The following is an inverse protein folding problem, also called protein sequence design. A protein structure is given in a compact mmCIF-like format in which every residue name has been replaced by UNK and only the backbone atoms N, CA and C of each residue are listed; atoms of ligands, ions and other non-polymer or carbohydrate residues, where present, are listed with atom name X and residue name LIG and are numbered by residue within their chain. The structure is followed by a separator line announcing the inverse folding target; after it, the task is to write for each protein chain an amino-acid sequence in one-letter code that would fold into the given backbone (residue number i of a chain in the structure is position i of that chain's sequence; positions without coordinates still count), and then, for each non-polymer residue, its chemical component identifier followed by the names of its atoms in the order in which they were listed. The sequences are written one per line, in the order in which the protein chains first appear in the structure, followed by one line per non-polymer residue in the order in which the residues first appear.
data_IF_225332760194
#
_entry.id   IF_225332760194
#
_cell.length_a   1.000
_cell.length_b   1.000
_cell.length_c   1.000
_cell.angle_alpha   90.00
_cell.angle_beta   90.00
_cell.angle_gamma   90.00
#
_symmetry.space_group_name_H-M   'P 1'
#
loop_
_entity.id
_entity.type
_entity.pdbx_description
1 polymer ?
#
# COMPACT_ATOMS: atom_id res chain seq x y z
N UNK A 1 15.86 16.45 -29.03
CA UNK A 1 15.09 15.14 -28.83
C UNK A 1 16.67 14.24 -28.53
N UNK A 2 17.12 13.59 -27.66
CA UNK A 2 17.97 12.85 -26.91
C UNK A 2 17.31 11.23 -26.89
N UNK A 3 17.64 10.60 -26.67
CA UNK A 3 17.03 9.05 -26.28
C UNK A 3 16.50 8.90 -25.30
N UNK A 4 15.44 8.50 -25.48
CA UNK A 4 14.59 8.30 -24.19
C UNK A 4 15.36 7.83 -23.23
N UNK A 5 15.21 8.53 -21.60
CA UNK A 5 15.85 8.09 -20.24
C UNK A 5 15.15 6.74 -19.52
N UNK A 6 15.82 5.95 -20.57
CA UNK A 6 14.92 4.06 -19.87
C UNK A 6 15.56 4.20 -18.59
N UNK A 7 17.03 4.02 -18.42
CA UNK A 7 17.75 3.61 -17.25
C UNK A 7 16.94 4.83 -16.39
N UNK A 8 17.06 5.95 -16.30
CA UNK A 8 16.32 6.83 -15.43
C UNK A 8 15.27 6.20 -14.90
N UNK A 9 14.18 6.08 -15.66
CA UNK A 9 12.83 5.40 -15.84
C UNK A 9 12.96 3.96 -14.92
N UNK A 10 13.96 2.93 -15.25
CA UNK A 10 13.76 1.89 -14.54
C UNK A 10 14.69 1.56 -13.06
N UNK A 11 15.22 3.09 -12.70
CA UNK A 11 15.41 3.34 -11.36
C UNK A 11 14.88 3.76 -10.54
N UNK A 12 13.97 4.96 -11.19
CA UNK A 12 12.80 5.48 -10.43
C UNK A 12 11.89 4.10 -9.80
N UNK A 13 11.39 3.33 -10.53
CA UNK A 13 10.73 2.26 -10.39
C UNK A 13 11.52 1.31 -9.53
N UNK A 14 12.86 0.88 -9.69
CA UNK A 14 13.53 0.06 -8.66
C UNK A 14 13.07 0.62 -6.65
N UNK A 15 13.25 2.28 -7.19
CA UNK A 15 12.97 2.46 -5.87
C UNK A 15 11.74 2.74 -5.37
N UNK A 16 10.56 3.26 -5.90
CA UNK A 16 9.06 3.05 -5.97
C UNK A 16 9.03 1.26 -5.17
N UNK A 17 9.71 0.56 -5.57
CA UNK A 17 9.40 -1.14 -5.35
C UNK A 17 9.94 -1.09 -3.67
N UNK A 18 10.95 -0.26 -3.32
CA UNK A 18 11.35 -0.61 -2.12
C UNK A 18 10.68 0.50 -0.89
N UNK A 19 9.76 1.20 -1.81
CA UNK A 19 8.69 1.91 -0.75
C UNK A 19 7.09 1.53 -0.47
N UNK A 20 6.93 0.55 -1.74
CA UNK A 20 5.53 0.24 -1.66
C UNK A 20 5.80 -1.26 -0.84
N UNK A 21 6.79 -2.01 -0.61
CA UNK A 21 6.89 -3.35 0.13
C UNK A 21 7.15 -2.65 1.59
N UNK A 22 6.84 -3.56 2.77
CA UNK A 22 6.89 -3.45 3.76
C UNK A 22 8.54 -4.16 3.99
N UNK A 23 9.35 -3.93 4.85
CA UNK A 23 11.20 -4.43 4.99
C UNK A 23 10.62 -5.53 5.41
N UNK A 24 9.11 -6.04 6.32
CA UNK A 24 9.01 -7.66 7.22
C UNK A 24 9.00 -8.38 6.17
N UNK A 25 7.97 -7.89 4.20
CA UNK A 25 7.67 -8.96 3.48
C UNK A 25 9.32 -9.13 2.40
N UNK A 26 9.82 -7.95 2.32
CA UNK A 26 11.01 -8.41 1.70
C UNK A 26 12.16 -8.78 2.39
N UNK A 27 12.26 -8.87 3.50
CA UNK A 27 13.20 -10.12 4.55
C UNK A 27 12.60 -11.60 4.48
N UNK A 28 11.26 -11.90 4.45
CA UNK A 28 10.54 -12.59 4.12
C UNK A 28 11.08 -13.27 2.67
N UNK A 29 10.25 -12.57 2.01
CA UNK A 29 10.95 -13.14 0.21
C UNK A 29 12.26 -13.16 -0.02
N UNK A 30 13.34 -12.71 0.01
CA UNK A 30 14.19 -12.56 0.45
C UNK A 30 15.51 -12.56 0.56
N UNK A 31 14.66 -11.74 2.00
CA UNK A 31 16.25 -11.99 2.95
C UNK A 31 17.85 -11.64 2.41
N UNK A 32 18.89 -12.51 2.22
CA UNK A 32 20.16 -12.93 1.94
C UNK A 32 20.33 -13.89 0.83
N UNK A 33 19.25 -14.37 0.32
CA UNK A 33 19.34 -14.93 -1.05
C UNK A 33 19.92 -14.79 -1.70
N UNK A 34 21.10 -15.20 -2.44
CA UNK A 34 21.85 -15.12 -3.78
C UNK A 34 20.86 -15.01 -5.16
N UNK A 35 21.38 -14.43 -5.91
CA UNK A 35 20.16 -14.67 -7.19
C UNK A 35 21.08 -16.36 -7.42
N UNK A 36 20.24 -17.16 -8.32
CA UNK A 36 20.28 -18.48 -8.49
C UNK A 36 21.32 -18.33 -9.62
N UNK A 37 22.44 -18.84 -9.15
CA UNK A 37 23.63 -19.33 -10.37
C UNK A 37 24.68 -18.57 -10.18
N UNK A 38 24.51 -17.37 -9.00
CA UNK A 38 25.66 -16.16 -8.31
C UNK A 38 26.45 -16.38 -7.24
N UNK A 39 27.35 -15.81 -7.46
CA UNK A 39 28.01 -15.99 -5.66
C UNK A 39 27.96 -14.59 -5.58
N UNK A 40 27.66 -13.75 -4.20
CA UNK A 40 27.68 -13.00 -3.40
C UNK A 40 29.48 -12.68 -2.73
N UNK A 41 29.81 -14.09 -2.42
CA UNK A 41 31.36 -14.35 -1.95
C UNK A 41 32.19 -14.59 -2.81
N UNK A 42 33.51 -14.17 -2.20
CA UNK A 42 34.90 -14.65 -3.19
C UNK A 42 35.25 -13.88 -4.34
N UNK A 43 34.59 -12.82 -4.70
CA UNK A 43 35.55 -11.76 -6.21
C UNK A 43 36.30 -11.35 -5.34
N UNK A 44 37.44 -11.15 -6.22
CA UNK A 44 38.78 -10.04 -6.18
C UNK A 44 37.72 -8.45 -5.90
N UNK A 45 38.82 -7.34 -5.71
CA UNK A 45 38.51 -6.23 -5.29
C UNK A 45 38.63 -5.71 -6.83
N UNK A 46 37.34 -5.18 -7.23
CA UNK A 46 37.30 -4.72 -8.57
C UNK A 46 36.30 -5.03 -9.23
N UNK A 47 36.27 -6.89 -9.14
CA UNK A 47 35.43 -7.67 -10.31
C UNK A 47 33.31 -7.46 -9.79
N UNK A 48 32.98 -7.72 -10.77
CA UNK A 48 31.46 -7.52 -10.08
C UNK A 48 31.33 -8.89 -9.30
N UNK A 49 30.75 -8.58 -8.36
CA UNK A 49 30.00 -9.91 -7.22
C UNK A 49 28.82 -10.13 -8.18
N UNK A 50 28.63 -11.42 -7.66
CA UNK A 50 27.24 -11.34 -7.57
C UNK A 50 26.10 -11.05 -6.68
N UNK A 51 24.76 -11.44 -7.61
CA UNK A 51 23.52 -10.17 -6.89
C UNK A 51 22.65 -10.90 -6.24
N UNK A 52 22.20 -10.00 -5.24
CA UNK A 52 21.22 -10.87 -4.40
C UNK A 52 19.59 -10.91 -5.28
N UNK A 53 18.91 -11.91 -4.79
CA UNK A 53 17.56 -12.20 -5.49
C UNK A 53 16.98 -11.19 -5.45
N UNK A 54 16.79 -10.23 -4.55
CA UNK A 54 15.75 -8.69 -4.85
C UNK A 54 16.43 -8.33 -5.36
N UNK A 55 17.67 -8.06 -5.98
CA UNK A 55 18.06 -7.56 -7.60
C UNK A 55 17.95 -7.33 -7.99
N UNK A 56 18.32 -8.92 -8.68
CA UNK A 56 17.04 -9.30 -9.78
C UNK A 56 15.48 -9.01 -10.01
N UNK A 57 14.73 -8.86 -8.52
CA UNK A 57 13.39 -8.97 -8.56
C UNK A 57 13.37 -7.49 -8.79
N UNK A 58 14.29 -6.55 -7.98
CA UNK A 58 14.06 -4.93 -8.29
C UNK A 58 14.56 -4.80 -9.80
N UNK A 59 15.57 -5.39 -11.00
CA UNK A 59 15.80 -5.21 -12.05
C UNK A 59 14.57 -5.31 -12.60
N UNK A 60 13.24 -6.88 -13.29
CA UNK A 60 12.76 -6.80 -13.87
C UNK A 60 11.64 -6.02 -13.93
N UNK A 61 11.31 -5.39 -12.38
CA UNK A 61 10.26 -4.73 -12.25
C UNK A 61 10.86 -2.84 -13.16
N UNK A 62 11.46 -2.85 -12.69
CA UNK A 62 12.76 -1.70 -13.55
C UNK A 62 12.43 -1.68 -15.11
N UNK A 63 12.83 -2.86 -15.58
CA UNK A 63 12.54 -3.39 -17.08
C UNK A 63 11.14 -3.39 -17.94
N UNK A 64 10.29 -4.02 -16.84
CA UNK A 64 8.73 -4.09 -17.01
C UNK A 64 8.13 -2.28 -17.15
N UNK A 65 8.66 -1.77 -16.27
CA UNK A 65 7.66 -0.25 -16.66
C UNK A 65 8.41 -0.14 -17.56
N UNK A 66 9.68 0.43 -18.08
CA UNK A 66 9.86 0.81 -19.33
C UNK A 66 9.54 0.43 -20.58
N UNK A 67 9.08 -0.99 -20.55
CA UNK A 67 8.37 -1.29 -21.81
C UNK A 67 6.78 -0.88 -21.71
N UNK A 68 5.92 -0.17 -21.36
CA UNK A 68 5.08 -0.14 -20.92
C UNK A 68 4.70 1.51 -20.73
N UNK A 69 5.80 2.17 -19.80
CA UNK A 69 5.46 3.89 -19.67
C UNK A 69 6.55 4.40 -19.72
N UNK A 70 6.41 5.63 -20.37
CA UNK A 70 7.16 6.90 -20.93
C UNK A 70 7.87 7.72 -19.83
N UNK A 71 9.12 7.77 -19.50
CA UNK A 71 9.29 8.74 -18.82
C UNK A 71 9.04 10.31 -18.30
N UNK A 72 8.34 10.94 -19.54
CA UNK A 72 7.52 12.09 -19.61
C UNK A 72 5.95 12.38 -19.04
N UNK A 73 5.74 11.28 -19.14
CA UNK A 73 4.36 11.06 -18.21
C UNK A 73 4.57 10.46 -17.01
N UNK A 74 6.03 9.74 -16.38
CA UNK A 74 5.98 9.30 -15.43
C UNK A 74 6.48 10.40 -14.28
N UNK A 75 7.11 11.42 -15.52
CA UNK A 75 7.09 13.13 -14.72
C UNK A 75 6.37 13.72 -14.26
N UNK A 76 5.61 13.68 -15.34
CA UNK A 76 4.41 14.82 -15.40
C UNK A 76 3.43 14.12 -14.31
N UNK A 77 3.09 12.86 -14.28
CA UNK A 77 2.44 12.33 -12.83
C UNK A 77 2.87 12.72 -11.45
N UNK A 78 4.44 12.41 -11.62
CA UNK A 78 4.93 12.48 -10.14
C UNK A 78 5.22 13.72 -10.13
N UNK A 79 5.17 15.07 -10.90
CA UNK A 79 4.81 16.22 -10.27
C UNK A 79 3.59 16.87 -9.72
N UNK A 80 2.49 16.18 -10.70
CA UNK A 80 0.58 16.56 -9.91
C UNK A 80 1.01 15.66 -8.88
N UNK A 81 1.44 14.56 -8.55
CA UNK A 81 1.00 14.30 -7.19
C UNK A 81 2.60 15.31 -5.97
N UNK A 82 3.11 15.32 -6.43
CA UNK A 82 4.43 16.37 -5.86
C UNK A 82 3.45 17.68 -5.20
N UNK A 83 3.00 18.47 -6.09
CA UNK A 83 2.71 19.63 -6.30
C UNK A 83 1.09 19.58 -5.71
N UNK A 84 0.20 18.40 -5.89
CA UNK A 84 -0.85 18.60 -4.75
C UNK A 84 -1.16 18.84 -3.25
N UNK A 85 -2.55 19.69 -3.49
CA UNK A 85 -2.12 20.35 -2.05
C UNK A 85 -3.94 20.67 -2.03
N UNK A 86 -4.93 20.02 -1.22
CA UNK A 86 -6.61 20.20 -1.30
C UNK A 86 -6.54 21.40 -0.89
N UNK A 87 -5.67 21.92 0.29
CA UNK A 87 -6.06 23.14 1.17
C UNK A 87 -5.61 24.65 0.41
N UNK A 88 -4.77 24.37 -0.84
CA UNK A 88 -4.23 25.16 -2.30
C UNK A 88 -5.20 26.39 -2.10
N UNK A 89 -4.93 27.51 -1.20
CA UNK A 89 -5.76 29.03 -1.78
C UNK A 89 -6.83 28.39 -0.84
N UNK A 90 -7.20 27.77 -0.41
CA UNK A 90 -8.63 27.49 0.71
C UNK A 90 -8.84 27.55 2.10
N UNK A 91 -7.20 27.45 2.44
CA UNK A 91 -6.84 27.86 4.38
C UNK A 91 -6.03 27.00 4.61
N UNK A 92 -6.75 26.18 5.79
CA UNK A 92 -6.24 24.86 6.44
C UNK A 92 -6.91 23.98 5.51
N UNK A 93 -6.37 22.88 6.12
CA UNK A 93 -6.74 21.02 5.59
C UNK A 93 -8.81 21.06 6.11
N UNK A 94 -9.06 21.55 7.49
CA UNK A 94 -10.24 21.50 8.06
C UNK A 94 -11.01 22.78 7.20
N UNK A 95 -10.24 23.62 7.14
CA UNK A 95 -11.14 25.15 6.33
C UNK A 95 -11.38 24.34 4.96
N UNK A 96 -10.45 23.81 4.18
CA UNK A 96 -10.48 22.98 2.69
C UNK A 96 -12.06 21.97 3.24
N UNK A 97 -11.94 20.65 3.69
CA UNK A 97 -12.74 20.41 3.90
C UNK A 97 -13.96 20.64 4.46
N UNK A 98 -14.78 21.95 5.07
CA UNK A 98 -15.46 22.31 5.79
C UNK A 98 -16.83 22.16 4.92
N UNK A 99 -16.72 22.29 3.85
CA UNK A 99 -17.76 22.06 2.92
C UNK A 99 -18.50 20.91 2.83
N UNK A 100 -17.55 19.67 2.81
CA UNK A 100 -18.04 18.57 2.22
C UNK A 100 -19.01 17.70 3.31
N UNK A 101 -20.20 17.48 2.34
CA UNK A 101 -21.58 16.59 2.69
C UNK A 101 -21.53 15.32 2.90
N UNK A 102 -20.56 14.94 2.23
CA UNK A 102 -20.48 13.36 2.02
C UNK A 102 -20.10 12.65 3.17
N UNK A 103 -20.67 11.22 3.56
CA UNK A 103 -19.71 10.61 4.24
C UNK A 103 -18.45 9.82 4.49
N UNK A 104 -17.90 9.22 4.85
CA UNK A 104 -16.60 9.54 4.47
C UNK A 104 -15.99 7.97 5.42
N UNK A 105 -15.50 7.00 4.72
CA UNK A 105 -14.89 6.03 4.97
C UNK A 105 -13.52 6.02 4.98
N UNK A 106 -12.71 6.01 5.64
CA UNK A 106 -11.05 6.41 5.99
C UNK A 106 -10.04 4.65 6.44
N UNK A 107 -9.34 4.35 5.11
CA UNK A 107 -8.77 3.16 5.82
C UNK A 107 -7.07 3.25 5.18
N UNK A 108 -6.64 2.66 6.12
CA UNK A 108 -5.16 2.52 6.09
C UNK A 108 -4.49 1.46 6.24
N UNK A 109 -3.19 1.03 5.53
CA UNK A 109 -2.34 -0.22 5.90
C UNK A 109 -1.42 -0.24 6.52
N UNK A 110 -1.70 -0.65 8.38
CA UNK A 110 -0.54 -0.53 8.79
C UNK A 110 0.89 -0.40 8.77
N UNK A 111 1.18 -1.01 7.93
CA UNK A 111 3.08 -1.23 7.44
C UNK A 111 3.20 -0.46 6.02
N UNK A 112 1.77 0.41 5.49
CA UNK A 112 2.26 1.42 4.45
C UNK A 112 3.63 2.61 4.90
N UNK A 113 4.05 2.54 3.93
CA UNK A 113 5.73 3.30 3.71
C UNK A 113 5.31 4.58 2.76
N UNK A 114 4.55 4.28 2.12
CA UNK A 114 4.22 5.33 0.65
C UNK A 114 2.84 6.37 1.34
N UNK A 115 1.76 6.01 1.99
CA UNK A 115 0.80 6.42 2.66
C UNK A 115 1.09 6.62 4.38
N UNK A 116 1.64 7.06 4.88
CA UNK A 116 1.45 6.68 6.31
C UNK A 116 0.30 6.65 6.92
N UNK A 117 -0.35 6.00 7.85
CA UNK A 117 -1.62 5.89 8.66
C UNK A 117 -1.73 7.14 9.32
N UNK A 118 -0.28 7.76 10.13
CA UNK A 118 -0.69 8.86 10.77
C UNK A 118 -1.34 9.96 9.75
N UNK A 119 -1.00 10.11 8.47
CA UNK A 119 -1.83 10.83 7.31
C UNK A 119 -3.55 10.70 7.17
N UNK A 120 -3.81 9.62 7.39
CA UNK A 120 -5.06 9.08 7.34
C UNK A 120 -5.99 9.69 8.58
N UNK A 121 -4.98 9.70 9.40
CA UNK A 121 -5.81 10.18 10.88
C UNK A 121 -5.90 11.38 11.07
N UNK A 122 -4.68 12.14 10.00
CA UNK A 122 -4.90 13.77 10.33
C UNK A 122 -6.04 14.51 9.36
N UNK A 123 -5.94 13.27 8.00
CA UNK A 123 -7.06 13.28 7.56
C UNK A 123 -8.51 13.50 8.10
N UNK A 124 -8.65 12.28 8.42
CA UNK A 124 -10.22 12.14 9.64
C UNK A 124 -10.29 13.32 10.62
N UNK A 125 -9.28 13.80 11.70
CA UNK A 125 -9.38 14.60 11.86
C UNK A 125 -9.29 16.15 11.61
N UNK A 126 -9.21 16.03 10.49
CA UNK A 126 -9.75 17.53 9.87
C UNK A 126 -10.77 17.57 9.06
N UNK A 127 -11.77 16.19 9.23
CA UNK A 127 -13.04 16.28 8.35
C UNK A 127 -14.38 17.14 9.38
N UNK A 128 -15.29 17.88 8.79
CA UNK A 128 -16.52 18.80 9.79
C UNK A 128 -17.06 17.63 10.72
N UNK A 129 -16.92 16.18 10.96
CA UNK A 129 -17.54 15.35 11.62
C UNK A 129 -15.97 14.54 11.59
N UNK A 130 -15.37 14.64 12.62
CA UNK A 130 -14.23 13.34 12.74
C UNK A 130 -14.91 11.97 12.73
N UNK A 131 -13.69 10.82 11.66
CA UNK A 131 -14.23 9.84 11.78
C UNK A 131 -13.28 8.64 11.85
N UNK A 132 -13.47 7.76 12.39
CA UNK A 132 -12.57 6.27 12.86
C UNK A 132 -11.61 6.32 11.18
N UNK A 133 -10.04 5.86 11.87
CA UNK A 133 -9.44 5.33 10.58
C UNK A 133 -8.94 3.62 10.73
N UNK A 134 -10.02 3.11 9.88
CA UNK A 134 -9.87 1.58 9.80
C UNK A 134 -8.41 1.30 9.62
N UNK A 135 -7.79 0.74 10.15
CA UNK A 135 -6.80 -0.29 10.19
C UNK A 135 -6.46 -1.51 9.53
N UNK A 136 -5.94 -1.75 7.90
CA UNK A 136 -5.97 -2.90 7.37
C UNK A 136 -4.44 -3.75 7.99
N UNK A 137 -4.78 -4.65 8.60
CA UNK A 137 -3.29 -5.15 9.21
C UNK A 137 -2.96 -6.19 7.87
N UNK A 138 -1.72 -5.98 7.78
CA UNK A 138 -0.93 -6.26 6.78
C UNK A 138 0.28 -6.50 6.27
N UNK A 139 1.53 -7.17 6.30
CA UNK A 139 2.90 -7.24 6.51
C UNK A 139 3.08 -6.74 4.56
N UNK A 140 2.36 -6.84 3.76
CA UNK A 140 2.80 -6.48 2.36
C UNK A 140 3.02 -4.55 1.62
N UNK A 141 3.10 -3.76 2.98
CA UNK A 141 3.21 -2.67 2.97
C UNK A 141 2.18 -1.53 2.17
N UNK A 142 2.22 -1.02 1.16
CA UNK A 142 1.21 0.00 0.59
C UNK A 142 0.25 -0.79 0.16
N UNK A 143 0.75 -2.15 -0.52
CA UNK A 143 -0.06 -3.17 -1.52
C UNK A 143 -1.11 -4.39 -0.76
N UNK A 144 -0.87 -3.65 0.87
CA UNK A 144 -1.97 -4.56 1.56
C UNK A 144 -3.06 -4.29 1.43
N UNK A 145 -3.76 -3.18 0.76
CA UNK A 145 -5.16 -3.09 0.28
C UNK A 145 -5.42 -3.99 -0.80
N UNK A 146 -4.72 -4.15 -1.57
CA UNK A 146 -4.72 -4.73 -2.73
C UNK A 146 -5.09 -6.89 -2.60
N UNK A 147 -4.02 -6.85 -1.46
CA UNK A 147 -4.27 -8.56 -0.67
C UNK A 147 -5.01 -8.92 0.12
N UNK A 148 -5.41 -7.93 1.49
CA UNK A 148 -6.55 -8.61 2.02
C UNK A 148 -7.94 -8.11 1.87
N UNK A 149 -8.16 -8.69 1.17
CA UNK A 149 -9.41 -8.59 0.51
C UNK A 149 -10.69 -8.32 1.58
N UNK A 150 -10.24 -9.55 2.36
CA UNK A 150 -11.17 -9.54 3.51
C UNK A 150 -11.69 -8.16 4.08
N UNK A 151 -10.67 -7.81 4.44
CA UNK A 151 -10.45 -6.80 5.61
C UNK A 151 -11.08 -6.06 4.80
N UNK A 152 -10.81 -5.58 3.64
CA UNK A 152 -11.52 -4.66 2.64
C UNK A 152 -13.12 -4.79 2.00
N UNK A 153 -13.33 -6.01 2.20
CA UNK A 153 -14.62 -6.13 1.84
C UNK A 153 -15.44 -6.00 3.17
N UNK A 154 -14.96 -6.21 4.04
CA UNK A 154 -15.86 -5.74 5.54
C UNK A 154 -16.11 -3.98 5.66
N UNK A 155 -14.71 -3.48 5.36
CA UNK A 155 -14.96 -1.84 4.95
C UNK A 155 -15.87 -1.71 4.29
N UNK A 156 -15.90 -1.97 2.80
CA UNK A 156 -16.67 -1.72 2.01
C UNK A 156 -18.21 -1.64 2.19
N UNK A 157 -18.17 -3.37 3.08
CA UNK A 157 -19.66 -3.38 2.99
C UNK A 157 -20.24 -2.68 4.52
N UNK A 158 -19.47 -2.26 5.26
CA UNK A 158 -20.21 -1.27 5.99
C UNK A 158 -20.34 0.01 5.80
N UNK A 159 -19.59 0.50 4.83
CA UNK A 159 -19.58 1.60 3.87
C UNK A 159 -20.91 1.77 3.41
N UNK A 160 -21.34 0.97 2.72
CA UNK A 160 -22.45 0.92 1.63
C UNK A 160 -23.53 0.55 2.37
N UNK A 161 -23.67 0.32 3.66
CA UNK A 161 -24.76 -0.40 4.17
C UNK A 161 -25.29 -1.35 3.59
N UNK A 162 -24.50 -2.43 3.42
CA UNK A 162 -24.66 -3.97 2.68
C UNK A 162 -24.17 -4.61 3.93
N UNK A 163 -25.16 -5.64 4.30
CA UNK A 163 -25.09 -6.63 5.37
C UNK A 163 -23.99 -7.93 4.90
N UNK A 164 -23.14 -8.20 5.90
CA UNK A 164 -22.01 -9.10 6.32
C UNK A 164 -22.83 -10.36 5.88
N UNK A 165 -23.55 -11.04 4.86
CA UNK A 165 -24.15 -12.42 4.65
C UNK A 165 -23.03 -13.28 4.79
N UNK A 166 -21.71 -13.47 5.35
CA UNK A 166 -20.30 -14.14 6.19
C UNK A 166 -20.91 -14.30 7.31
N UNK A 167 -21.25 -13.33 8.22
CA UNK A 167 -21.57 -12.81 9.10
C UNK A 167 -22.78 -14.18 9.89
N UNK A 168 -23.12 -14.72 8.75
CA UNK A 168 -24.54 -15.49 9.62
C UNK A 168 -23.89 -16.78 10.62
N UNK A 169 -24.31 -16.28 11.90
CA UNK A 169 -23.60 -17.51 13.07
C UNK A 169 -23.11 -18.71 12.67
N UNK A 170 -22.77 -19.47 13.06
CA UNK A 170 -21.84 -20.71 12.39
C UNK A 170 -22.90 -21.48 13.21
N UNK A 171 -23.09 -23.04 12.81
CA UNK A 171 -24.35 -23.81 13.36
C UNK A 171 -24.05 -23.66 15.07
N UNK A 172 -22.99 -23.77 14.99
CA UNK A 172 -21.94 -23.92 16.61
C UNK A 172 -22.33 -22.92 17.47
N UNK A 173 -22.39 -21.95 16.71
CA UNK A 173 -22.81 -20.47 17.86
C UNK A 173 -24.22 -20.20 17.87
N UNK A 174 -24.90 -20.57 17.18
CA UNK A 174 -26.30 -20.97 17.23
C UNK A 174 -26.32 -21.73 18.03
N UNK A 175 -25.94 -22.86 18.49
CA UNK A 175 -26.22 -24.15 19.65
C UNK A 175 -25.74 -23.73 20.93
N UNK A 176 -24.82 -22.69 20.96
CA UNK A 176 -24.63 -22.16 22.13
C UNK A 176 -25.48 -21.45 22.61
N UNK A 177 -26.10 -20.48 21.83
CA UNK A 177 -27.09 -19.54 22.49
C UNK A 177 -28.48 -20.09 22.74
N UNK A 178 -28.86 -20.97 21.74
CA UNK A 178 -29.82 -21.72 22.25
C UNK A 178 -29.88 -22.78 23.56
N UNK A 179 -28.93 -22.88 23.70
CA UNK A 179 -28.40 -24.06 25.14
C UNK A 179 -28.29 -22.67 26.70
N UNK A 180 -27.83 -21.22 26.07
CA UNK A 180 -28.11 -20.29 26.67
C UNK A 180 -29.15 -19.93 27.20
N UNK A 181 -29.64 -19.82 25.93
CA UNK A 181 -31.42 -19.61 26.52
C UNK A 181 -32.86 -20.52 27.01
N UNK A 182 -32.07 -21.73 27.03
CA UNK A 182 -32.80 -23.14 27.97
C UNK A 182 -32.06 -23.17 29.18
N UNK A 183 -31.33 -22.56 29.62
CA UNK A 183 -30.49 -22.06 31.37
C UNK A 183 -30.90 -21.48 32.48
N UNK A 184 -31.60 -20.36 31.37
CA UNK A 184 -32.77 -18.81 32.39
C UNK A 184 -33.92 -19.19 32.56
#
# INVERSE_FOLDING_TARGET
DGPAPLTGLALARRIAHTTYRSPAELEHRFGREENRGESTVGGSLGEPRGRYAIESYLDHHGAKLVERFDANSYLAVNEALISHDVARGRGTLAQALAHTDCEWTIAAVNTDRLFFPHESHRLAEALPTPVPVDIIESNHGHDGFLIEAKQVEKILARALGVEDESATPSEAQREREALDSMTR
#
